data_IF_887801781836
#
_entry.id   IF_887801781836
#
_cell.length_a   1.000
_cell.length_b   1.000
_cell.length_c   1.000
_cell.angle_alpha   90.00
_cell.angle_beta   90.00
_cell.angle_gamma   90.00
#
_symmetry.space_group_name_H-M   'P 1'
#
loop_
_entity.id
_entity.type
_entity.pdbx_description
1 polymer ?
#
# COMPACT_ATOMS: atom_id res chain seq x y z
N UNK A 1 -7.71 -7.45 28.11
CA UNK A 1 -6.99 -7.08 27.02
C UNK A 1 -6.43 -7.08 25.97
N UNK A 2 -6.34 -7.80 24.68
CA UNK A 2 -5.57 -8.14 24.36
C UNK A 2 -4.92 -7.21 23.54
N UNK A 3 -2.89 -7.77 23.31
CA UNK A 3 -2.23 -6.54 22.88
C UNK A 3 -2.28 -6.80 21.82
N UNK A 4 -2.44 -5.79 20.81
CA UNK A 4 -2.78 -5.24 19.30
C UNK A 4 -1.38 -5.22 18.86
N UNK A 5 -0.99 -5.41 17.70
CA UNK A 5 0.08 -5.00 17.06
C UNK A 5 -0.10 -4.86 15.63
N UNK A 6 -0.30 -3.66 15.13
CA UNK A 6 -0.81 -3.37 13.42
C UNK A 6 1.16 -2.73 13.24
N UNK A 7 1.35 -3.50 12.49
CA UNK A 7 2.45 -2.49 11.52
C UNK A 7 2.54 -2.95 9.78
N UNK A 8 2.52 -1.70 8.77
CA UNK A 8 3.46 -1.68 7.72
C UNK A 8 4.95 -1.89 7.27
N UNK A 9 4.70 -2.73 6.14
CA UNK A 9 6.15 -2.65 5.99
C UNK A 9 6.60 -2.61 4.33
N UNK A 10 7.43 -1.65 4.62
CA UNK A 10 8.05 -2.02 2.73
C UNK A 10 8.30 -3.20 2.28
N UNK A 11 7.84 -3.90 0.85
CA UNK A 11 8.46 -5.04 0.75
C UNK A 11 9.31 -4.67 -1.05
N UNK A 12 8.91 -3.91 -1.56
CA UNK A 12 9.06 -3.97 -2.76
C UNK A 12 8.91 -2.37 -3.14
N UNK A 13 9.89 -1.46 -4.31
CA UNK A 13 10.04 -0.40 -4.39
C UNK A 13 11.27 -0.40 -5.36
N UNK A 14 10.51 0.54 -6.69
CA UNK A 14 11.53 1.32 -7.35
C UNK A 14 11.80 2.71 -7.30
N UNK A 15 10.94 2.98 -6.67
CA UNK A 15 10.90 4.60 -6.75
C UNK A 15 12.57 5.06 -5.87
N UNK A 16 12.96 6.31 -6.20
CA UNK A 16 13.59 7.00 -5.28
C UNK A 16 13.39 7.06 -3.63
N UNK A 17 14.48 7.36 -3.35
CA UNK A 17 14.44 7.14 -1.27
C UNK A 17 13.69 8.38 -1.30
N UNK A 18 13.82 9.55 -1.17
CA UNK A 18 12.94 10.44 -1.37
C UNK A 18 11.26 10.23 -1.07
N UNK A 19 11.13 9.74 -2.54
CA UNK A 19 9.55 9.39 -2.86
C UNK A 19 9.19 7.94 -1.86
N UNK A 20 10.00 7.08 -2.11
CA UNK A 20 9.84 5.88 -0.87
C UNK A 20 9.70 6.33 0.50
N UNK A 21 10.17 7.49 1.32
CA UNK A 21 9.67 8.04 2.38
C UNK A 21 8.83 8.30 2.65
N UNK A 22 8.11 9.53 1.08
CA UNK A 22 7.19 10.16 1.65
C UNK A 22 5.85 8.55 0.86
N UNK A 23 6.07 7.89 0.13
CA UNK A 23 5.16 6.82 0.55
C UNK A 23 4.69 6.07 1.70
N UNK A 24 5.62 5.86 2.04
CA UNK A 24 5.82 5.34 3.60
C UNK A 24 5.18 6.33 4.61
N UNK A 25 5.24 7.59 4.39
CA UNK A 25 4.63 8.46 5.42
C UNK A 25 2.78 8.30 5.19
N UNK A 26 2.68 8.43 3.81
CA UNK A 26 1.27 8.78 3.23
C UNK A 26 0.57 7.50 3.46
N UNK A 27 1.61 6.37 3.54
CA UNK A 27 0.33 4.81 3.75
C UNK A 27 0.22 4.67 5.02
N UNK A 28 0.99 4.81 5.70
CA UNK A 28 0.87 4.89 7.28
C UNK A 28 -0.01 5.77 7.39
N UNK A 29 -0.11 7.24 7.69
CA UNK A 29 -1.26 8.07 7.49
C UNK A 29 -2.81 7.62 7.43
N UNK A 30 -2.79 7.48 5.90
CA UNK A 30 -4.49 7.04 5.48
C UNK A 30 -4.58 5.91 6.09
N UNK A 31 -4.05 4.20 5.99
CA UNK A 31 -4.31 3.20 6.68
C UNK A 31 -5.15 3.66 8.06
N UNK A 32 -4.08 4.12 8.89
CA UNK A 32 -4.51 4.63 9.91
C UNK A 32 -5.93 5.48 10.44
N UNK A 33 -6.03 6.53 9.26
CA UNK A 33 -7.38 7.30 9.16
C UNK A 33 -8.73 6.40 8.38
N UNK A 34 -8.32 5.32 7.68
CA UNK A 34 -9.37 4.43 7.79
C UNK A 34 -9.49 3.00 7.81
N UNK A 35 -8.52 2.94 8.71
CA UNK A 35 -8.92 1.73 9.50
C UNK A 35 -10.06 1.81 10.77
N UNK A 36 -10.68 0.84 10.90
CA UNK A 36 -12.06 0.73 11.87
C UNK A 36 -12.50 -0.39 11.96
N UNK A 37 -12.66 -0.54 13.45
CA UNK A 37 -12.42 -1.77 13.88
C UNK A 37 -14.21 -2.30 13.80
N UNK A 38 -14.40 -3.08 12.86
CA UNK A 38 -15.54 -3.81 12.34
C UNK A 38 -16.40 -4.87 13.84
N UNK A 39 -17.48 -4.19 14.37
CA UNK A 39 -17.83 -5.65 15.08
C UNK A 39 -18.77 -5.76 13.76
N UNK A 40 -18.21 -7.00 13.98
CA UNK A 40 -18.59 -8.34 12.69
C UNK A 40 -20.63 -8.19 13.81
N UNK A 41 -21.04 -8.26 12.88
CA UNK A 41 -22.66 -8.78 12.50
C UNK A 41 -22.38 -10.29 13.53
N UNK A 42 -23.18 -10.40 14.66
CA UNK A 42 -23.98 -11.52 15.30
C UNK A 42 -22.70 -12.11 15.81
N UNK A 43 -21.29 -11.90 16.07
CA UNK A 43 -20.52 -12.24 17.45
C UNK A 43 -19.99 -11.13 17.90
N UNK A 44 -20.24 -11.33 19.25
CA UNK A 44 -19.59 -10.40 20.04
C UNK A 44 -17.25 -10.20 20.27
N UNK A 45 -17.11 -11.60 19.77
CA UNK A 45 -15.89 -11.95 20.13
C UNK A 45 -14.69 -11.65 18.52
N UNK A 46 -15.53 -11.43 17.32
CA UNK A 46 -14.58 -11.69 16.12
C UNK A 46 -14.62 -10.36 15.55
N UNK A 47 -13.52 -9.36 16.36
CA UNK A 47 -13.22 -8.44 15.19
C UNK A 47 -12.19 -8.09 14.73
N UNK A 48 -12.67 -8.03 13.48
CA UNK A 48 -11.62 -8.14 12.64
C UNK A 48 -11.85 -6.21 11.66
N UNK A 49 -10.39 -5.70 11.13
CA UNK A 49 -10.16 -4.28 10.85
C UNK A 49 -10.75 -4.64 9.30
N UNK A 50 -11.92 -3.38 9.65
CA UNK A 50 -12.23 -3.28 7.92
C UNK A 50 -11.07 -1.73 7.44
N UNK A 51 -11.09 -2.27 6.58
CA UNK A 51 -10.43 -1.31 5.76
C UNK A 51 -11.16 -0.56 4.59
N UNK A 52 -11.09 0.55 4.37
CA UNK A 52 -11.87 1.12 3.81
C UNK A 52 -10.96 1.17 2.09
N UNK A 53 -10.73 0.60 1.15
CA UNK A 53 -9.81 0.41 0.30
C UNK A 53 -10.24 1.12 -0.82
N UNK A 54 -11.38 1.62 -0.98
CA UNK A 54 -11.59 2.82 -1.73
C UNK A 54 -10.70 4.05 -1.16
N UNK A 55 -11.14 4.58 -0.14
CA UNK A 55 -11.10 5.47 0.46
C UNK A 55 -9.05 5.62 0.92
N UNK A 56 -8.88 4.43 0.95
CA UNK A 56 -7.28 4.52 0.98
C UNK A 56 -6.45 4.55 -0.40
N UNK A 57 -7.07 4.35 -1.30
CA UNK A 57 -6.49 4.55 -2.65
C UNK A 57 -6.81 6.09 -2.81
N UNK A 58 -7.94 6.58 -2.52
CA UNK A 58 -8.09 7.86 -2.88
C UNK A 58 -7.29 8.78 -2.67
N UNK A 59 -7.21 8.65 -0.51
CA UNK A 59 -6.15 9.53 -0.35
C UNK A 59 -4.41 9.50 -0.37
N UNK A 60 -4.02 7.98 -1.29
CA UNK A 60 -2.93 7.68 -1.52
C UNK A 60 -2.85 8.68 -3.01
N UNK A 61 -3.58 8.26 -3.81
CA UNK A 61 -3.91 8.90 -5.23
C UNK A 61 -3.80 10.43 -4.60
N UNK A 62 -4.76 11.09 -3.98
CA UNK A 62 -4.35 12.82 -3.55
C UNK A 62 -2.71 13.32 -3.79
N UNK A 63 -2.59 12.92 -2.45
CA UNK A 63 -1.00 12.72 -2.16
C UNK A 63 -0.28 12.61 -3.39
N UNK A 64 0.08 11.66 -3.77
CA UNK A 64 1.13 11.34 -4.82
C UNK A 64 0.94 12.17 -6.31
N UNK A 65 -0.48 12.80 -6.48
CA UNK A 65 -1.00 13.30 -7.10
C UNK A 65 -0.31 15.28 -6.88
N UNK A 66 -0.62 15.80 -5.68
CA UNK A 66 -0.36 16.99 -4.97
C UNK A 66 1.30 17.09 -5.07
N UNK A 67 1.83 15.72 -4.86
CA UNK A 67 3.34 15.93 -4.50
C UNK A 67 4.29 16.20 -5.65
N UNK A 68 3.92 15.47 -6.67
CA UNK A 68 4.68 14.91 -8.10
C UNK A 68 4.26 14.68 -8.84
N UNK A 69 2.35 15.39 -9.09
CA UNK A 69 1.83 15.71 -10.21
C UNK A 69 1.62 13.90 -11.02
N UNK A 70 0.83 14.25 -12.00
CA UNK A 70 0.60 13.30 -13.01
C UNK A 70 -0.55 11.98 -12.47
N UNK A 71 -0.61 10.89 -12.91
CA UNK A 71 -1.46 9.52 -13.00
C UNK A 71 -0.89 8.43 -12.17
N UNK A 72 -1.51 8.36 -11.03
CA UNK A 72 -1.47 7.60 -10.02
C UNK A 72 -2.60 6.19 -10.20
N UNK A 73 -2.29 5.05 -9.63
CA UNK A 73 -2.87 3.99 -9.19
C UNK A 73 -2.66 3.60 -8.36
N UNK A 74 -3.75 2.99 -7.58
CA UNK A 74 -3.43 2.69 -6.30
C UNK A 74 -4.33 1.00 -6.32
N UNK A 75 -3.78 -0.66 -5.83
CA UNK A 75 -4.90 -1.58 -5.65
C UNK A 75 -4.20 -1.27 -3.60
N UNK A 76 -5.70 -2.01 -3.14
CA UNK A 76 -5.52 -2.17 -2.17
C UNK A 76 -6.37 -3.03 -1.63
N UNK A 77 -6.20 -3.88 -0.52
CA UNK A 77 -7.03 -5.07 -0.57
C UNK A 77 -6.37 -6.49 0.48
N UNK A 78 -7.15 -7.29 1.10
CA UNK A 78 -6.86 -8.24 2.25
C UNK A 78 -6.30 -9.66 0.72
N UNK A 79 -6.43 -9.34 -0.36
CA UNK A 79 -6.22 -10.38 -1.31
C UNK A 79 -5.98 -9.57 -2.71
N UNK A 80 -5.39 -8.29 -1.96
CA UNK A 80 -5.34 -7.67 -3.91
C UNK A 80 -3.79 -8.10 -4.24
N UNK A 81 -3.71 -8.62 -5.56
CA UNK A 81 -2.77 -9.21 -6.35
C UNK A 81 -2.59 -7.85 -7.66
N UNK A 82 -1.27 -7.65 -7.70
CA UNK A 82 -0.24 -7.07 -8.50
C UNK A 82 -1.03 -7.35 -9.72
N UNK A 83 -1.86 -6.33 -10.96
CA UNK A 83 -1.98 -6.97 -11.95
C UNK A 83 -1.00 -7.20 -12.71
N UNK A 84 -0.77 -8.07 -13.94
CA UNK A 84 0.02 -8.99 -15.04
C UNK A 84 -0.29 -7.49 -15.71
N UNK A 85 -0.04 -6.32 -15.44
CA UNK A 85 -0.05 -5.60 -17.00
C UNK A 85 1.84 -5.08 -17.22
N UNK A 86 1.90 -4.35 -18.25
CA UNK A 86 3.52 -3.58 -18.54
C UNK A 86 4.49 -3.49 -17.06
N UNK A 87 5.27 -3.43 -17.34
CA UNK A 87 5.80 -2.96 -16.17
C UNK A 87 5.46 -1.32 -15.86
N UNK A 88 5.59 -0.84 -14.29
CA UNK A 88 4.96 0.10 -14.46
C UNK A 88 6.69 1.31 -14.33
N UNK A 89 6.56 2.32 -14.84
CA UNK A 89 7.83 3.33 -14.63
C UNK A 89 8.24 3.76 -13.11
N UNK A 90 7.36 3.77 -12.22
CA UNK A 90 7.35 3.71 -10.34
C UNK A 90 6.16 3.01 -10.28
N UNK A 91 6.63 2.13 -8.94
CA UNK A 91 6.08 1.23 -8.23
C UNK A 91 6.52 1.02 -6.65
N UNK A 92 5.61 0.85 -6.03
CA UNK A 92 5.73 0.90 -4.44
C UNK A 92 4.75 -0.44 -4.08
N UNK A 93 5.43 -1.21 -3.20
CA UNK A 93 4.31 -2.42 -2.61
C UNK A 93 4.75 -2.20 -0.89
N UNK A 94 3.63 -2.31 -0.07
CA UNK A 94 3.74 -2.47 1.58
C UNK A 94 2.55 -3.26 1.60
N UNK A 95 2.97 -4.14 2.64
CA UNK A 95 2.26 -5.06 3.22
C UNK A 95 2.41 -4.49 5.08
N UNK A 96 0.99 -3.99 5.18
CA UNK A 96 0.16 -3.92 6.16
C UNK A 96 -0.13 -5.66 7.02
N UNK A 97 0.05 -5.77 8.33
CA UNK A 97 -0.26 -6.93 9.08
C UNK A 97 -1.03 -6.45 10.05
N UNK A 98 -2.15 -7.13 10.52
CA UNK A 98 -2.83 -6.82 11.65
C UNK A 98 -3.16 -7.87 12.45
N UNK A 99 -2.57 -7.93 13.75
CA UNK A 99 -2.74 -9.08 14.72
C UNK A 99 -3.60 -8.86 15.74
N UNK A 100 -4.62 -9.80 15.90
CA UNK A 100 -5.65 -9.92 16.71
C UNK A 100 -5.40 -11.24 17.26
N UNK A 101 -6.28 -11.40 18.67
CA UNK A 101 -6.15 -12.65 19.97
C UNK A 101 -5.98 -13.93 18.80
N UNK A 102 -6.48 -14.69 18.20
CA UNK A 102 -5.88 -15.70 17.54
C UNK A 102 -6.03 -15.63 16.24
N UNK A 103 -5.37 -14.46 15.59
CA UNK A 103 -5.59 -14.41 14.01
C UNK A 103 -4.46 -13.16 12.91
N UNK A 104 -4.12 -13.48 12.50
CA UNK A 104 -3.63 -12.41 11.70
C UNK A 104 -4.10 -11.79 10.20
N UNK A 105 -4.03 -11.16 9.36
CA UNK A 105 -4.66 -10.57 8.29
C UNK A 105 -3.33 -9.71 7.91
N UNK A 106 -3.15 -9.90 6.32
CA UNK A 106 -2.39 -9.41 5.79
C UNK A 106 -3.57 -8.24 4.67
N UNK A 107 -2.71 -7.45 4.51
CA UNK A 107 -3.76 -5.95 3.76
C UNK A 107 -2.37 -5.16 2.50
N UNK A 108 -2.76 -5.51 1.79
CA UNK A 108 -1.60 -5.46 0.49
C UNK A 108 -1.81 -3.85 -0.06
N UNK A 109 -0.70 -3.18 -0.22
CA UNK A 109 -0.99 -1.70 -1.00
C UNK A 109 -0.32 -1.83 -2.08
N UNK A 110 -0.23 -1.21 -3.16
CA UNK A 110 0.18 -1.15 -4.21
C UNK A 110 0.08 -0.33 -5.04
N UNK A 111 1.01 0.77 -5.05
CA UNK A 111 0.97 2.37 -5.66
C UNK A 111 2.23 2.55 -6.93
N UNK A 112 1.36 2.80 -8.32
CA UNK A 112 2.35 2.66 -9.23
C UNK A 112 1.79 3.60 -9.98
N UNK A 113 2.50 4.05 -11.05
CA UNK A 113 2.68 4.92 -12.16
C UNK A 113 2.87 4.84 -13.26
N UNK A 114 2.54 4.95 -14.62
CA UNK A 114 2.85 4.84 -16.16
C UNK A 114 3.49 6.15 -16.52
N UNK A 115 4.15 6.11 -16.99
CA UNK A 115 4.91 7.53 -17.73
C UNK A 115 3.69 8.01 -18.94
N UNK A 116 3.50 9.19 -19.05
CA UNK A 116 2.31 9.84 -19.85
C UNK A 116 2.40 9.08 -21.34
N UNK A 117 3.48 8.76 -21.90
CA UNK A 117 3.97 8.13 -23.26
C UNK A 117 4.07 7.06 -23.52
N UNK A 118 3.57 5.73 -21.91
CA UNK A 118 4.24 4.51 -22.31
C UNK A 118 5.37 4.14 -21.97
N UNK A 119 5.44 2.98 -21.89
CA UNK A 119 6.83 2.37 -21.32
C UNK A 119 7.71 2.75 -22.38
N UNK A 120 9.27 3.97 -21.95
CA UNK A 120 10.42 4.00 -22.90
C UNK A 120 11.27 2.98 -23.26
N UNK A 121 10.64 2.44 -24.27
CA UNK A 121 11.57 0.69 -24.96
C UNK A 121 12.99 1.02 -25.20
N UNK A 122 13.52 2.10 -24.81
CA UNK A 122 14.80 2.35 -24.91
C UNK A 122 15.90 1.98 -23.63
N UNK A 123 15.22 2.46 -22.70
CA UNK A 123 15.71 2.38 -21.01
C UNK A 123 15.87 1.04 -20.41
N UNK A 124 17.49 0.51 -20.33
CA UNK A 124 17.16 -0.72 -19.59
C UNK A 124 16.65 -0.38 -18.44
N UNK A 125 16.20 -1.44 -17.59
CA UNK A 125 15.29 -1.48 -16.76
C UNK A 125 15.97 -1.15 -15.03
N UNK A 126 15.77 0.23 -14.50
CA UNK A 126 16.54 0.05 -13.62
C UNK A 126 16.98 -0.91 -12.63
N UNK A 127 17.91 -1.33 -12.19
CA UNK A 127 18.64 -2.46 -11.98
C UNK A 127 17.37 -2.36 -10.17
N UNK A 128 16.69 -3.11 -10.05
CA UNK A 128 15.54 -3.09 -9.48
C UNK A 128 16.10 -4.42 -7.79
N UNK A 129 16.76 -3.70 -7.07
CA UNK A 129 16.39 -4.78 -5.88
C UNK A 129 16.74 -3.54 -4.47
N UNK A 130 15.94 -2.64 -4.72
CA UNK A 130 16.37 -2.34 -3.01
C UNK A 130 14.91 -3.49 -2.11
N UNK A 131 15.51 -4.73 -1.68
CA UNK A 131 14.17 -4.79 -0.78
C UNK A 131 15.14 -4.43 0.74
N UNK A 132 14.09 -3.49 0.61
CA UNK A 132 13.96 -2.43 2.21
C UNK A 132 13.70 -3.34 3.46
N UNK A 133 13.49 -3.81 3.79
CA UNK A 133 13.12 -4.34 4.58
C UNK A 133 12.84 -3.02 5.92
N UNK A 134 12.12 -2.29 5.54
CA UNK A 134 11.47 -1.24 6.34
C UNK A 134 10.39 -1.77 7.36
N UNK A 135 10.62 -2.51 8.40
CA UNK A 135 10.17 -3.06 9.60
C UNK A 135 10.56 -2.72 10.90
#
# INVERSE_FOLDING_TARGET
MGQFDSKSCLKESNMPSDMTQFAIQVVYQVVEQHRHWGKGGQSQNTGAYLYDDQKICDGINRAFLSQYGGRWFCIAGPHAVFPELPRPTKFIYFEHSAKWGYGSQKYRIFIYSYNENGPLASEPPPAYTQKVPFC
#
